data_IF_304556215229
#
_entry.id   IF_304556215229
#
_cell.length_a   1.000
_cell.length_b   1.000
_cell.length_c   1.000
_cell.angle_alpha   90.00
_cell.angle_beta   90.00
_cell.angle_gamma   90.00
#
_symmetry.space_group_name_H-M   'P 1'
#
loop_
_entity.id
_entity.type
_entity.pdbx_description
1 polymer ?
#
# COMPACT_ATOMS: atom_id res chain seq x y z
N UNK A 1 -7.01 -5.66 -39.98
CA UNK A 1 -7.77 -5.87 -39.17
C UNK A 1 -8.05 -4.36 -38.00
N UNK A 2 -9.05 -3.83 -38.36
CA UNK A 2 -8.93 -2.79 -36.89
C UNK A 2 -9.24 -3.83 -35.66
N UNK A 3 -7.78 -3.74 -35.07
CA UNK A 3 -7.59 -3.97 -33.44
C UNK A 3 -8.16 -2.87 -32.48
N UNK A 4 -8.83 -3.34 -32.60
CA UNK A 4 -9.91 -2.29 -31.76
C UNK A 4 -9.13 -0.98 -30.44
N UNK A 5 -9.66 -0.54 -30.31
CA UNK A 5 -9.06 0.83 -29.45
C UNK A 5 -10.34 0.69 -28.38
N UNK A 6 -9.89 0.54 -27.67
CA UNK A 6 -9.85 1.22 -25.88
C UNK A 6 -11.43 1.37 -25.60
N UNK A 7 -11.67 1.24 -24.93
CA UNK A 7 -12.49 2.41 -23.60
C UNK A 7 -12.03 1.71 -21.98
N UNK A 8 -11.96 3.09 -21.58
CA UNK A 8 -11.49 3.21 -20.22
C UNK A 8 -12.81 3.36 -19.62
N UNK A 9 -13.27 2.04 -18.53
CA UNK A 9 -15.03 2.29 -18.23
C UNK A 9 -14.96 3.92 -17.06
N UNK A 10 -15.60 5.26 -16.85
CA UNK A 10 -15.46 6.15 -16.11
C UNK A 10 -14.60 7.14 -16.23
N UNK A 11 -13.94 7.01 -17.33
CA UNK A 11 -12.83 7.99 -18.19
C UNK A 11 -14.15 9.30 -18.76
N UNK A 12 -13.40 10.74 -18.77
CA UNK A 12 -13.76 12.01 -18.93
C UNK A 12 -14.69 11.54 -20.46
N UNK A 13 -15.18 12.30 -20.88
CA UNK A 13 -15.34 12.65 -22.06
C UNK A 13 -14.36 12.96 -23.23
N UNK A 14 -13.64 13.63 -22.72
CA UNK A 14 -12.25 14.38 -23.35
C UNK A 14 -11.08 13.06 -23.24
N UNK A 15 -11.16 12.44 -22.39
CA UNK A 15 -10.31 11.38 -22.48
C UNK A 15 -10.73 10.06 -23.73
N UNK A 16 -12.00 10.20 -23.90
CA UNK A 16 -12.35 9.29 -24.65
C UNK A 16 -12.04 9.89 -26.38
N UNK A 17 -12.35 11.22 -26.31
CA UNK A 17 -11.94 11.29 -27.63
C UNK A 17 -10.12 11.25 -28.08
N UNK A 18 -8.97 11.22 -27.28
CA UNK A 18 -7.96 10.96 -27.27
C UNK A 18 -7.42 9.75 -27.19
N UNK A 19 -8.16 8.61 -26.62
CA UNK A 19 -8.07 7.53 -26.57
C UNK A 19 -8.66 6.67 -27.72
N UNK A 20 -9.11 7.08 -28.69
CA UNK A 20 -9.51 6.26 -29.87
C UNK A 20 -8.39 5.73 -30.56
N UNK A 21 -7.63 5.56 -30.40
CA UNK A 21 -6.38 5.00 -31.58
C UNK A 21 -5.41 4.52 -30.17
N UNK A 22 -5.36 3.75 -29.48
CA UNK A 22 -5.04 3.26 -27.84
C UNK A 22 -3.90 2.47 -28.32
N UNK A 23 -4.07 1.00 -28.81
CA UNK A 23 -3.48 0.05 -29.32
C UNK A 23 -2.70 0.28 -31.12
N UNK A 24 -1.31 0.72 -30.85
CA UNK A 24 -0.56 0.53 -32.30
C UNK A 24 -0.36 -0.99 -32.20
N UNK A 25 0.03 -1.87 -31.54
CA UNK A 25 0.67 -2.93 -31.72
C UNK A 25 0.18 -4.10 -30.14
N UNK A 26 -0.50 -5.40 -30.70
CA UNK A 26 -0.74 -6.44 -29.47
C UNK A 26 -0.11 -7.63 -29.75
N UNK A 27 0.12 -7.73 -28.88
CA UNK A 27 1.31 -9.44 -29.04
C UNK A 27 1.05 -9.95 -27.58
N UNK A 28 1.83 -11.27 -27.69
CA UNK A 28 2.04 -12.22 -26.79
C UNK A 28 2.96 -12.04 -26.07
N UNK A 29 3.23 -12.41 -24.68
CA UNK A 29 4.64 -12.12 -24.04
C UNK A 29 5.02 -13.67 -24.04
N UNK A 30 6.25 -13.54 -24.74
CA UNK A 30 6.96 -14.56 -23.85
C UNK A 30 8.09 -14.45 -23.79
N UNK A 31 9.39 -15.50 -24.41
CA UNK A 31 11.00 -15.01 -23.81
C UNK A 31 11.19 -13.98 -24.97
N UNK A 32 10.76 -13.33 -26.05
CA UNK A 32 10.55 -11.73 -26.67
C UNK A 32 9.47 -11.55 -27.13
N UNK A 33 8.92 -10.21 -27.47
CA UNK A 33 7.83 -9.83 -27.54
C UNK A 33 7.63 -10.24 -28.85
N UNK A 34 6.42 -10.58 -29.12
CA UNK A 34 5.63 -11.81 -30.61
C UNK A 34 4.60 -11.10 -31.09
N UNK A 35 4.40 -10.13 -32.11
CA UNK A 35 3.47 -9.31 -32.56
C UNK A 35 1.86 -10.18 -32.62
N UNK A 36 0.69 -10.28 -32.60
CA UNK A 36 -0.15 -11.01 -33.14
C UNK A 36 -0.98 -9.77 -33.64
N UNK A 37 -2.34 -10.55 -34.13
CA UNK A 37 -3.61 -10.09 -34.78
C UNK A 37 -4.92 -9.85 -33.81
N UNK A 38 -4.25 -11.00 -32.63
CA UNK A 38 -5.66 -10.60 -31.85
C UNK A 38 -4.93 -11.51 -30.36
N UNK A 39 -5.66 -11.64 -28.84
CA UNK A 39 -5.77 -11.99 -27.88
C UNK A 39 -6.31 -12.68 -27.39
N UNK A 40 -6.52 -13.85 -26.71
CA UNK A 40 -7.68 -15.04 -26.42
C UNK A 40 -7.28 -14.77 -25.16
N UNK A 41 -8.74 -15.09 -24.39
CA UNK A 41 -9.05 -15.52 -23.22
C UNK A 41 -7.86 -16.55 -22.32
N UNK A 42 -6.98 -15.88 -21.29
CA UNK A 42 -5.96 -16.36 -20.94
C UNK A 42 -4.78 -16.17 -21.70
N UNK A 43 -4.73 -15.60 -22.33
CA UNK A 43 -3.29 -15.18 -23.14
C UNK A 43 -2.75 -14.24 -21.68
N UNK A 44 -1.23 -14.52 -21.95
CA UNK A 44 -0.31 -13.09 -21.25
C UNK A 44 0.08 -12.79 -22.22
N UNK A 45 -0.12 -11.08 -22.55
CA UNK A 45 0.47 -10.44 -23.92
C UNK A 45 0.88 -9.00 -23.33
N UNK A 46 0.89 -8.04 -24.81
CA UNK A 46 1.48 -6.96 -24.24
C UNK A 46 0.78 -5.70 -25.35
N UNK A 47 0.65 -4.75 -24.77
CA UNK A 47 -0.28 -3.45 -25.72
C UNK A 47 0.80 -2.68 -26.11
N UNK A 48 1.07 -1.90 -27.12
CA UNK A 48 1.80 -0.90 -27.36
C UNK A 48 0.36 0.63 -27.62
N UNK A 49 0.28 1.20 -26.99
CA UNK A 49 -0.24 2.39 -26.91
C UNK A 49 0.38 3.77 -27.35
N UNK A 50 -0.13 4.59 -27.98
CA UNK A 50 0.44 6.21 -27.69
C UNK A 50 0.11 6.89 -26.90
N UNK A 51 -0.44 6.40 -25.56
CA UNK A 51 -0.74 6.99 -24.38
C UNK A 51 0.45 7.41 -23.63
N UNK A 52 0.73 8.87 -23.35
CA UNK A 52 2.22 9.62 -23.21
C UNK A 52 2.22 9.84 -21.96
N UNK A 53 1.13 9.88 -21.16
CA UNK A 53 1.22 9.90 -19.25
C UNK A 53 0.18 8.62 -18.90
N UNK A 54 1.28 8.02 -18.29
CA UNK A 54 0.91 6.80 -17.85
C UNK A 54 0.17 6.82 -16.91
N UNK A 55 -0.28 7.73 -16.03
CA UNK A 55 -0.91 7.94 -14.83
C UNK A 55 -2.87 8.05 -15.44
N UNK A 56 -2.90 8.11 -16.58
CA UNK A 56 -4.05 7.91 -17.33
C UNK A 56 -4.78 6.34 -17.55
N UNK A 57 -4.00 5.44 -17.11
CA UNK A 57 -4.09 3.91 -17.38
C UNK A 57 -3.81 3.61 -16.22
N UNK A 58 -4.52 2.76 -15.97
CA UNK A 58 -5.28 1.94 -14.23
C UNK A 58 -5.03 0.43 -14.34
N UNK A 59 -4.14 -0.39 -13.64
CA UNK A 59 -4.55 -1.84 -13.72
C UNK A 59 -6.07 -1.75 -12.99
N UNK A 60 -6.62 -2.84 -13.56
CA UNK A 60 -7.82 -3.72 -13.89
C UNK A 60 -8.76 -2.54 -15.04
N UNK A 61 -8.56 -1.33 -15.75
CA UNK A 61 -9.03 -0.90 -16.80
C UNK A 61 -9.34 -2.25 -17.74
N UNK A 62 -10.61 -1.87 -18.19
CA UNK A 62 -10.86 -2.42 -19.39
C UNK A 62 -10.77 -2.25 -21.06
N UNK A 63 -10.50 -2.64 -21.55
CA UNK A 63 -10.11 -2.43 -22.84
C UNK A 63 -10.79 -3.35 -24.05
N UNK A 64 -11.55 -2.20 -24.51
CA UNK A 64 -13.11 -2.91 -25.64
C UNK A 64 -12.78 -2.23 -26.96
N UNK A 65 -13.27 -3.28 -28.34
CA UNK A 65 -13.37 -2.24 -29.23
C UNK A 65 -13.99 -1.19 -29.58
N UNK A 66 -13.87 -0.58 -30.25
CA UNK A 66 -14.41 1.10 -30.33
C UNK A 66 -16.09 0.96 -31.29
N UNK A 67 -15.85 -0.13 -32.78
CA UNK A 67 -17.08 -0.72 -33.27
C UNK A 67 -18.09 -1.64 -32.26
N UNK A 68 -17.87 -1.97 -31.28
CA UNK A 68 -18.53 -2.79 -30.25
C UNK A 68 -18.24 -2.42 -28.91
N UNK A 69 -18.56 -1.53 -28.26
CA UNK A 69 -17.87 -1.44 -26.62
C UNK A 69 -19.10 -1.88 -26.19
N UNK A 70 -17.83 -2.52 -25.10
CA UNK A 70 -18.85 -3.15 -23.75
C UNK A 70 -19.48 -1.91 -22.84
N UNK A 71 -20.99 -2.25 -22.17
CA UNK A 71 -21.22 -1.54 -21.49
C UNK A 71 -20.51 -1.66 -20.16
N UNK A 72 -20.71 -2.79 -19.37
CA UNK A 72 -19.46 -2.68 -18.33
C UNK A 72 -18.54 -3.24 -18.03
N UNK A 73 -17.49 -2.71 -17.10
CA UNK A 73 -16.42 -3.20 -16.77
C UNK A 73 -16.15 -4.50 -16.85
N UNK A 74 -14.95 -5.34 -16.78
CA UNK A 74 -14.90 -6.78 -16.22
C UNK A 74 -14.40 -6.25 -14.61
N UNK A 75 -15.19 -6.90 -13.91
CA UNK A 75 -15.28 -6.81 -12.45
C UNK A 75 -14.40 -7.66 -12.08
N UNK A 76 -13.85 -7.49 -10.85
CA UNK A 76 -12.41 -8.53 -9.71
C UNK A 76 -11.42 -7.41 -9.39
N UNK A 77 -11.31 -6.24 -10.46
CA UNK A 77 -10.32 -5.20 -10.08
C UNK A 77 -10.77 -4.45 -9.07
N UNK A 78 -10.11 -4.47 -8.08
CA UNK A 78 -10.28 -3.70 -6.90
C UNK A 78 -8.74 -2.60 -6.84
N UNK A 79 -9.01 -1.17 -6.73
CA UNK A 79 -7.94 -0.63 -6.33
C UNK A 79 -7.21 -0.28 -5.17
N UNK A 80 -6.12 -0.96 -4.87
CA UNK A 80 -5.25 -1.39 -4.06
C UNK A 80 -5.02 -0.23 -3.19
N UNK A 81 -5.07 0.06 -2.04
CA UNK A 81 -4.51 1.36 -1.18
C UNK A 81 -3.13 0.97 -0.22
N UNK A 82 -2.72 1.81 -0.34
CA UNK A 82 -1.72 2.00 0.68
C UNK A 82 -2.05 2.04 1.97
N UNK A 83 -1.55 1.54 2.86
CA UNK A 83 -1.37 0.86 4.16
C UNK A 83 -0.88 1.57 4.81
N UNK A 84 0.54 1.30 4.64
CA UNK A 84 1.81 1.74 5.41
C UNK A 84 2.49 3.06 5.10
N UNK A 85 2.68 3.90 5.67
CA UNK A 85 3.41 4.94 4.97
C UNK A 85 4.43 5.10 5.66
N UNK A 86 5.60 6.02 4.98
CA UNK A 86 6.82 6.39 5.37
C UNK A 86 7.34 7.67 4.55
N UNK A 87 8.53 8.22 5.31
CA UNK A 87 8.86 9.48 4.58
C UNK A 87 10.41 8.93 4.08
N UNK A 88 10.56 9.20 2.65
CA UNK A 88 11.80 8.71 2.33
C UNK A 88 12.21 9.88 1.73
N UNK A 89 13.89 10.00 2.01
CA UNK A 89 14.62 11.15 2.06
C UNK A 89 16.02 11.10 1.25
N UNK A 90 16.45 11.19 0.43
CA UNK A 90 17.72 11.34 -0.37
C UNK A 90 18.64 11.23 0.49
N UNK A 91 19.76 10.15 1.11
CA UNK A 91 20.89 10.56 2.25
C UNK A 91 22.02 11.92 1.80
N UNK A 92 21.91 12.25 0.60
CA UNK A 92 22.41 13.70 -0.41
C UNK A 92 21.39 14.20 -0.53
N UNK A 93 21.35 15.57 0.27
CA UNK A 93 20.02 16.43 -0.32
C UNK A 93 19.61 17.12 -1.77
N UNK A 94 20.65 17.25 -2.15
CA UNK A 94 20.90 17.68 -3.51
C UNK A 94 20.12 16.16 -3.95
N UNK A 95 19.99 15.36 -4.21
CA UNK A 95 19.96 14.02 -4.77
C UNK A 95 18.16 13.78 -4.85
N UNK A 96 17.21 15.01 -4.19
CA UNK A 96 15.95 14.93 -4.39
C UNK A 96 15.01 15.36 -5.68
N UNK A 97 15.73 15.92 -6.77
CA UNK A 97 15.53 15.73 -8.12
C UNK A 97 15.48 14.10 -8.52
N UNK A 98 16.63 13.50 -8.36
CA UNK A 98 16.72 12.47 -8.80
C UNK A 98 15.90 11.12 -8.04
N UNK A 99 15.92 12.06 -6.61
CA UNK A 99 15.10 10.71 -6.16
C UNK A 99 13.31 10.70 -6.42
N UNK A 100 13.07 12.28 -7.11
CA UNK A 100 11.44 11.89 -7.74
C UNK A 100 11.58 11.32 -8.95
N UNK A 101 12.32 11.92 -9.93
CA UNK A 101 12.15 10.67 -11.21
C UNK A 101 12.72 9.15 -11.06
N UNK A 102 13.39 8.67 -9.72
CA UNK A 102 13.22 7.55 -9.45
C UNK A 102 11.82 6.92 -9.10
N UNK A 103 11.46 7.42 -8.21
CA UNK A 103 10.04 7.08 -7.97
C UNK A 103 8.80 6.87 -8.93
N UNK A 104 9.12 8.25 -9.86
CA UNK A 104 8.01 8.33 -10.52
C UNK A 104 8.41 6.59 -11.86
N UNK A 105 9.27 6.66 -12.08
CA UNK A 105 9.92 5.51 -12.72
C UNK A 105 9.60 4.53 -12.05
N UNK A 106 9.53 3.81 -10.80
CA UNK A 106 9.06 2.50 -10.24
C UNK A 106 7.74 2.57 -10.23
N UNK A 107 7.18 3.80 -9.79
CA UNK A 107 5.45 3.69 -10.27
C UNK A 107 4.79 3.41 -11.41
N UNK A 108 5.74 3.89 -12.68
CA UNK A 108 5.30 2.55 -14.07
C UNK A 108 5.09 1.57 -13.95
N UNK A 109 6.02 0.83 -13.02
CA UNK A 109 5.83 -0.93 -13.06
C UNK A 109 5.19 -1.14 -11.81
N UNK A 110 4.65 -0.25 -10.78
CA UNK A 110 4.23 -0.36 -9.24
C UNK A 110 2.75 0.75 -9.12
N UNK A 111 1.90 0.29 -9.32
CA UNK A 111 0.31 1.23 -9.36
C UNK A 111 0.44 1.23 -8.30
N UNK A 112 0.92 0.59 -7.10
CA UNK A 112 0.57 0.35 -5.73
C UNK A 112 1.16 1.34 -4.76
N UNK A 113 2.44 1.98 -5.44
CA UNK A 113 3.28 2.90 -5.06
C UNK A 113 2.67 4.48 -5.14
N UNK A 114 2.51 4.83 -4.00
CA UNK A 114 1.75 6.66 -3.89
C UNK A 114 2.83 7.35 -3.04
N UNK A 115 3.07 8.57 -3.80
CA UNK A 115 3.95 9.48 -3.14
C UNK A 115 3.47 10.91 -3.05
N UNK A 116 4.37 11.51 -2.45
CA UNK A 116 4.22 13.28 -2.82
C UNK A 116 5.14 13.69 -1.76
N UNK A 117 5.29 15.51 -2.39
CA UNK A 117 6.69 15.66 -1.65
C UNK A 117 6.23 15.86 0.00
N UNK A 118 7.33 15.77 0.63
CA UNK A 118 7.24 15.88 2.06
C UNK A 118 8.62 16.84 2.60
N UNK A 119 8.30 17.50 3.56
CA UNK A 119 9.93 17.99 4.25
C UNK A 119 9.83 17.11 5.69
N UNK A 120 10.73 17.64 6.46
CA UNK A 120 11.60 17.32 7.38
C UNK A 120 12.22 17.69 8.10
N UNK A 121 12.08 18.62 9.61
CA UNK A 121 12.62 19.42 9.85
C UNK A 121 14.35 18.84 10.06
N UNK A 122 14.73 17.34 9.76
CA UNK A 122 16.08 16.87 10.65
C UNK A 122 16.24 16.01 9.30
N UNK A 123 15.96 16.01 8.07
CA UNK A 123 15.89 15.54 6.81
C UNK A 123 16.32 15.89 5.58
N UNK A 124 15.21 17.12 5.57
CA UNK A 124 15.12 18.23 4.33
C UNK A 124 13.81 17.70 3.86
N UNK A 125 13.68 18.36 2.49
CA UNK A 125 12.92 17.32 1.53
C UNK A 125 13.26 15.70 1.00
N UNK A 126 11.86 15.38 1.19
CA UNK A 126 11.73 14.20 0.32
C UNK A 126 10.13 13.79 0.41
N UNK A 127 10.16 12.65 0.73
CA UNK A 127 8.48 12.19 0.09
C UNK A 127 7.32 11.59 0.67
N UNK A 128 6.75 11.46 1.23
CA UNK A 128 5.74 10.85 2.02
C UNK A 128 5.27 9.86 0.67
N UNK A 129 5.59 8.85 1.32
CA UNK A 129 5.82 7.55 0.55
C UNK A 129 4.71 6.46 1.11
N UNK A 130 3.69 5.74 0.17
CA UNK A 130 2.72 5.19 0.97
C UNK A 130 2.67 3.90 -0.09
N UNK A 131 3.05 2.31 0.62
CA UNK A 131 2.86 1.08 0.96
C UNK A 131 1.80 0.20 1.04
N UNK A 132 1.97 -1.29 0.27
CA UNK A 132 1.12 -2.09 1.03
C UNK A 132 1.42 -3.00 1.87
N UNK A 133 2.40 -2.81 2.20
CA UNK A 133 2.56 -3.10 3.64
C UNK A 133 4.53 -3.02 3.97
N UNK A 134 5.13 -3.52 5.11
CA UNK A 134 6.64 -3.48 5.33
C UNK A 134 7.24 -4.21 4.37
N UNK A 135 6.94 -5.44 3.63
CA UNK A 135 7.90 -6.02 2.41
C UNK A 135 7.97 -4.90 1.45
N UNK A 136 6.51 -4.44 1.19
CA UNK A 136 6.80 -3.39 -0.33
C UNK A 136 7.51 -2.05 0.13
N UNK A 137 7.53 -1.64 1.43
CA UNK A 137 8.77 -0.75 1.40
C UNK A 137 10.12 -1.12 1.29
N UNK A 138 10.67 -2.35 1.87
CA UNK A 138 11.50 -2.98 2.17
C UNK A 138 12.30 -3.04 0.20
N UNK A 139 11.43 -3.47 -0.24
CA UNK A 139 11.12 -4.12 -1.43
C UNK A 139 11.65 -2.24 -2.58
N UNK A 140 11.14 -1.21 -2.45
CA UNK A 140 10.81 -0.09 -2.98
C UNK A 140 12.25 0.19 -2.95
N UNK A 141 12.60 0.22 -1.17
CA UNK A 141 14.02 0.64 -0.50
C UNK A 141 15.30 -0.33 -1.53
N UNK A 142 15.06 -1.51 -1.72
CA UNK A 142 16.36 -2.50 -2.64
C UNK A 142 16.13 -2.01 -3.93
N UNK A 143 15.41 -1.93 -4.49
CA UNK A 143 15.05 -1.39 -5.98
C UNK A 143 15.86 -0.06 -6.27
N UNK A 144 15.35 1.41 -5.30
CA UNK A 144 15.81 2.70 -4.87
C UNK A 144 17.76 2.15 -5.31
N UNK A 145 17.88 1.52 -3.93
CA UNK A 145 19.77 1.59 -4.50
C UNK A 145 20.25 0.55 -4.81
N UNK A 146 19.33 -0.49 -5.95
CA UNK A 146 20.09 -1.09 -6.75
C UNK A 146 19.91 -0.81 -8.12
N UNK A 147 18.53 -0.38 -8.42
CA UNK A 147 18.28 -0.10 -9.41
C UNK A 147 18.69 1.36 -10.01
N UNK A 148 18.49 2.29 -9.31
CA UNK A 148 18.59 3.52 -9.25
C UNK A 148 19.92 4.00 -8.87
N UNK A 149 21.00 3.65 -8.06
CA UNK A 149 21.78 4.21 -7.58
C UNK A 149 21.78 4.84 -6.19
N UNK A 150 20.17 4.86 -5.90
CA UNK A 150 19.58 6.27 -4.98
C UNK A 150 19.43 5.23 -3.46
N UNK A 151 20.81 5.80 -2.66
CA UNK A 151 20.39 5.31 -1.49
C UNK A 151 19.82 6.03 -0.57
N UNK A 152 18.79 5.31 0.10
CA UNK A 152 17.22 6.45 0.69
C UNK A 152 17.36 6.78 2.54
N UNK A 153 16.77 7.34 2.92
CA UNK A 153 16.76 6.99 4.65
C UNK A 153 15.28 7.16 4.64
N UNK A 154 14.88 6.37 5.69
CA UNK A 154 13.22 6.12 5.88
C UNK A 154 12.98 6.72 7.10
N UNK A 155 11.78 7.25 7.59
CA UNK A 155 11.37 7.78 8.41
C UNK A 155 10.19 5.93 9.13
N UNK A 156 10.53 6.65 10.38
CA UNK A 156 9.35 5.09 11.32
C UNK A 156 8.44 5.09 10.47
N UNK A 157 7.61 3.90 9.47
CA UNK A 157 6.60 3.61 8.86
C UNK A 157 5.16 3.62 10.25
N UNK A 158 4.20 4.03 9.51
CA UNK A 158 2.99 4.29 10.36
C UNK A 158 1.69 4.08 9.47
N UNK A 159 0.78 3.74 9.96
CA UNK A 159 -0.51 3.59 9.44
C UNK A 159 -1.29 4.80 9.24
N UNK A 160 -2.35 4.85 7.98
CA UNK A 160 -2.80 5.93 8.12
C UNK A 160 -4.02 6.22 9.12
N UNK A 161 -4.20 7.26 9.64
CA UNK A 161 -5.24 7.71 10.79
C UNK A 161 -6.53 8.65 10.71
N UNK A 162 -7.34 8.32 11.18
CA UNK A 162 -8.49 9.92 10.86
C UNK A 162 -8.09 10.61 12.13
N UNK A 163 -8.40 12.18 12.09
CA UNK A 163 -8.35 12.73 13.20
C UNK A 163 -9.84 13.22 13.27
N UNK A 164 -10.66 13.54 13.93
CA UNK A 164 -11.93 14.28 14.05
C UNK A 164 -11.32 15.61 15.14
N UNK A 165 -11.78 16.60 14.82
CA UNK A 165 -11.57 17.73 15.39
C UNK A 165 -13.18 17.79 16.36
N UNK A 166 -12.78 18.73 17.31
CA UNK A 166 -14.38 19.23 18.31
C UNK A 166 -15.15 20.32 17.54
N UNK A 167 -14.76 20.44 16.51
CA UNK A 167 -15.10 21.05 15.23
C UNK A 167 -16.17 20.24 14.21
N UNK A 168 -15.92 18.72 14.49
CA UNK A 168 -16.49 17.78 13.54
C UNK A 168 -16.04 17.61 12.18
N UNK A 169 -14.44 18.45 11.94
CA UNK A 169 -14.18 18.23 10.92
C UNK A 169 -13.73 16.64 10.43
N UNK A 170 -12.97 16.03 9.83
CA UNK A 170 -12.48 14.78 9.83
C UNK A 170 -10.69 15.15 8.86
N UNK A 171 -9.72 15.06 8.99
CA UNK A 171 -8.46 15.10 9.09
C UNK A 171 -8.08 13.79 8.77
N UNK A 172 -7.39 13.34 7.70
CA UNK A 172 -6.37 12.15 7.35
C UNK A 172 -4.94 12.58 7.68
N UNK A 173 -4.51 11.59 8.56
CA UNK A 173 -3.30 12.13 9.01
C UNK A 173 -2.48 10.75 8.66
N UNK A 174 -1.83 10.66 7.87
CA UNK A 174 -0.65 10.17 7.20
C UNK A 174 0.75 10.13 7.85
N UNK A 175 0.78 11.23 8.61
CA UNK A 175 1.95 11.85 9.64
C UNK A 175 2.01 11.58 10.97
N UNK A 176 2.38 11.11 11.89
CA UNK A 176 2.24 11.53 13.30
C UNK A 176 2.55 12.75 13.52
N UNK A 177 3.48 13.66 13.06
CA UNK A 177 3.52 14.85 13.26
C UNK A 177 2.96 15.98 12.72
N UNK A 178 1.67 16.00 11.69
CA UNK A 178 0.63 16.06 11.22
C UNK A 178 -0.65 16.09 12.07
N UNK A 179 -0.53 15.51 13.13
CA UNK A 179 -1.50 15.20 14.40
C UNK A 179 -1.80 16.91 14.78
N UNK A 180 -3.54 17.15 14.41
CA UNK A 180 -3.65 18.08 15.48
C UNK A 180 -3.41 18.07 16.95
N UNK A 181 -3.29 19.36 17.56
CA UNK A 181 -3.16 19.77 18.93
C UNK A 181 -4.25 18.97 19.76
N UNK A 182 -3.80 18.15 20.86
CA UNK A 182 -4.56 17.56 21.59
C UNK A 182 -6.04 18.40 22.03
N UNK A 183 -5.95 19.44 22.26
CA UNK A 183 -7.04 20.69 22.73
C UNK A 183 -7.98 20.63 21.71
N UNK A 184 -7.72 20.38 20.12
CA UNK A 184 -8.70 20.04 19.32
C UNK A 184 -9.33 19.16 18.88
N UNK A 185 -8.90 18.16 19.13
CA UNK A 185 -9.73 17.02 18.96
C UNK A 185 -10.62 16.26 19.94
N UNK A 186 -11.50 15.79 19.08
CA UNK A 186 -12.15 15.14 20.09
C UNK A 186 -12.00 13.52 20.23
N UNK A 187 -11.62 12.69 19.06
CA UNK A 187 -10.84 11.74 18.66
C UNK A 187 -10.29 11.44 18.04
N UNK A 188 -9.41 10.26 17.39
CA UNK A 188 -8.49 9.52 16.67
C UNK A 188 -9.13 7.85 16.26
N UNK A 189 -9.00 7.73 14.75
CA UNK A 189 -10.02 6.37 14.60
C UNK A 189 -8.72 6.02 14.04
N UNK A 190 -8.67 4.93 14.45
CA UNK A 190 -7.23 3.68 14.02
C UNK A 190 -7.72 2.92 13.03
N UNK A 191 -6.93 2.18 11.74
CA UNK A 191 -7.29 1.43 10.50
C UNK A 191 -7.43 0.06 11.65
N UNK A 192 -8.11 -0.62 11.55
CA UNK A 192 -8.85 -2.91 12.36
C UNK A 192 -8.27 -3.49 10.73
N UNK A 193 -7.93 -4.05 11.06
CA UNK A 193 -7.96 -5.60 10.52
C UNK A 193 -8.56 -6.60 11.01
N UNK A 194 -8.89 -7.54 10.07
CA UNK A 194 -9.33 -9.35 10.24
C UNK A 194 -8.35 -10.07 10.24
N UNK A 195 -7.69 -10.71 11.20
CA UNK A 195 -6.50 -11.39 10.79
C UNK A 195 -6.55 -12.99 11.17
N UNK A 196 -6.33 -13.95 10.12
CA UNK A 196 -6.08 -15.18 10.23
C UNK A 196 -5.01 -15.78 10.27
N UNK A 197 -4.63 -16.71 11.12
CA UNK A 197 -3.73 -17.29 11.80
C UNK A 197 -3.73 -18.80 11.49
N UNK A 198 -3.04 -19.59 10.63
CA UNK A 198 -3.40 -20.83 10.78
C UNK A 198 -1.62 -21.53 11.19
N UNK A 199 -2.17 -22.68 12.39
CA UNK A 199 -1.12 -23.29 13.05
C UNK A 199 -1.15 -24.43 13.75
N UNK A 200 -0.28 -25.26 14.47
CA UNK A 200 -0.64 -26.41 15.17
C UNK A 200 -0.99 -25.91 16.61
N UNK A 201 -2.10 -27.22 16.82
CA UNK A 201 -2.56 -27.14 18.16
C UNK A 201 -1.63 -26.30 19.58
N UNK A 202 -0.31 -26.87 19.39
CA UNK A 202 0.69 -26.32 20.42
C UNK A 202 0.91 -25.40 20.57
N UNK A 203 1.06 -24.21 19.58
CA UNK A 203 1.34 -22.72 19.66
C UNK A 203 0.27 -22.02 19.69
N UNK A 204 -1.11 -22.53 20.02
CA UNK A 204 -2.37 -21.39 20.35
C UNK A 204 -1.97 -20.97 21.22
N UNK A 205 -1.59 -21.09 22.50
CA UNK A 205 -1.89 -20.22 24.12
C UNK A 205 -0.35 -19.24 23.10
N UNK A 206 0.69 -19.46 22.78
CA UNK A 206 1.61 -18.43 22.41
C UNK A 206 1.28 -16.97 21.14
N UNK A 207 0.38 -17.86 20.13
CA UNK A 207 -0.16 -16.96 19.29
C UNK A 207 -1.26 -16.34 19.69
N UNK A 208 -2.24 -16.69 20.62
CA UNK A 208 -2.93 -15.87 21.10
C UNK A 208 -2.56 -14.83 22.06
N UNK A 209 -1.68 -15.03 23.32
CA UNK A 209 -0.65 -14.30 23.86
C UNK A 209 -0.14 -13.15 22.81
N UNK A 210 0.19 -13.51 22.03
CA UNK A 210 1.04 -12.75 21.33
C UNK A 210 0.10 -11.66 20.53
N UNK A 211 -1.36 -12.03 19.91
CA UNK A 211 -1.79 -11.02 19.11
C UNK A 211 -2.92 -10.12 20.58
N UNK A 212 -3.28 -11.06 21.60
CA UNK A 212 -3.98 -10.15 22.61
C UNK A 212 -2.79 -9.18 23.18
N UNK A 213 -1.93 -9.46 23.51
CA UNK A 213 -0.55 -8.24 23.94
C UNK A 213 -0.22 -7.23 22.93
N UNK A 214 -1.00 -7.46 21.67
CA UNK A 214 -1.24 -6.41 20.66
C UNK A 214 -2.38 -6.22 20.43
N UNK A 215 -3.43 -5.87 21.06
CA UNK A 215 -4.94 -5.42 21.31
C UNK A 215 -5.45 -6.04 20.51
N UNK A 216 -5.18 -6.94 20.09
CA UNK A 216 -6.14 -8.16 19.45
C UNK A 216 -7.44 -9.20 20.43
N UNK A 217 -8.71 -8.87 19.77
CA UNK A 217 -9.89 -9.62 20.21
C UNK A 217 -9.75 -11.09 19.42
N UNK A 218 -9.75 -11.78 20.13
CA UNK A 218 -10.15 -13.25 19.11
C UNK A 218 -11.69 -13.20 18.92
N UNK A 219 -12.01 -13.31 17.92
CA UNK A 219 -13.43 -13.66 16.92
C UNK A 219 -13.96 -15.24 16.76
N UNK A 220 -12.77 -16.04 16.49
CA UNK A 220 -12.99 -17.36 16.36
C UNK A 220 -11.65 -18.39 16.67
N UNK A 221 -12.73 -19.48 16.84
CA UNK A 221 -11.35 -20.31 16.83
C UNK A 221 -11.56 -21.91 16.26
N UNK A 222 -11.18 -22.19 15.22
CA UNK A 222 -11.77 -23.42 14.07
C UNK A 222 -10.95 -24.34 14.11
N UNK A 223 -10.93 -25.79 14.54
CA UNK A 223 -10.18 -26.85 13.78
C UNK A 223 -10.43 -27.04 12.76
N UNK A 224 -9.71 -26.59 11.97
CA UNK A 224 -9.52 -27.57 10.37
C UNK A 224 -9.14 -28.33 10.31
N UNK A 225 -8.48 -29.18 10.98
CA UNK A 225 -8.47 -30.37 10.96
C UNK A 225 -7.54 -30.80 12.71
N UNK A 226 -7.59 -31.89 13.12
CA UNK A 226 -7.16 -32.65 14.23
C UNK A 226 -5.32 -31.90 14.31
N UNK A 227 -4.68 -31.48 13.30
CA UNK A 227 -3.15 -30.86 13.15
C UNK A 227 -3.17 -29.56 13.31
N UNK A 228 -4.34 -28.50 12.51
CA UNK A 228 -4.40 -27.59 11.88
C UNK A 228 -5.44 -26.91 12.66
N UNK A 229 -5.47 -25.38 13.02
CA UNK A 229 -6.47 -24.57 13.98
C UNK A 229 -6.31 -23.41 13.08
N UNK A 230 -7.36 -22.81 12.86
CA UNK A 230 -7.24 -21.42 12.50
C UNK A 230 -8.11 -20.82 13.82
N UNK A 231 -6.85 -19.18 14.20
CA UNK A 231 -7.52 -18.45 15.05
C UNK A 231 -7.82 -17.02 13.96
N UNK A 232 -8.82 -16.53 14.70
CA UNK A 232 -8.82 -15.10 13.89
C UNK A 232 -9.32 -14.09 14.89
N UNK A 233 -8.45 -12.92 14.90
CA UNK A 233 -8.51 -11.52 15.51
C UNK A 233 -8.89 -10.52 15.05
N UNK A 234 -9.56 -9.87 15.95
CA UNK A 234 -9.60 -8.48 15.26
C UNK A 234 -8.70 -7.62 15.98
N UNK A 235 -7.82 -6.50 15.10
CA UNK A 235 -6.77 -5.84 15.53
C UNK A 235 -6.52 -4.79 15.33
N UNK A 236 -6.18 -3.78 16.00
CA UNK A 236 -5.54 -2.78 15.01
C UNK A 236 -4.32 -3.14 13.69
N UNK A 237 -3.94 -2.58 12.48
CA UNK A 237 -3.21 -2.50 11.66
C UNK A 237 -1.98 -2.17 11.86
N UNK A 238 -1.59 -1.52 13.01
CA UNK A 238 -0.32 -0.29 13.56
C UNK A 238 0.29 -1.32 14.25
N UNK A 239 -0.40 -2.17 14.72
CA UNK A 239 0.80 -3.62 15.51
C UNK A 239 0.65 -4.63 15.02
N UNK A 240 0.73 -4.36 13.68
CA UNK A 240 1.10 -5.76 12.82
C UNK A 240 2.91 -5.32 12.14
N UNK A 241 2.66 -3.82 11.82
CA UNK A 241 4.16 -3.01 11.21
C UNK A 241 4.63 -3.01 11.28
N UNK A 242 5.65 -3.56 12.75
CA UNK A 242 6.50 -3.42 13.31
C UNK A 242 7.08 -5.51 12.98
N UNK A 243 7.45 -5.91 14.55
CA UNK A 243 7.76 -6.75 14.89
C UNK A 243 7.07 -8.05 14.76
N UNK A 244 5.73 -7.89 14.52
CA UNK A 244 5.18 -8.94 14.59
C UNK A 244 5.24 -10.24 13.80
N UNK A 245 5.57 -10.30 12.38
CA UNK A 245 5.60 -11.67 11.93
C UNK A 245 6.86 -11.88 12.19
N UNK A 246 7.73 -11.31 12.68
CA UNK A 246 9.34 -12.22 13.75
C UNK A 246 8.70 -12.56 15.03
N UNK A 247 7.64 -11.88 15.46
CA UNK A 247 7.43 -12.85 16.45
C UNK A 247 6.58 -14.19 16.55
N UNK A 248 5.84 -13.99 15.34
CA UNK A 248 4.75 -14.96 14.87
C UNK A 248 5.74 -16.32 14.42
N UNK A 249 6.60 -15.95 13.83
CA UNK A 249 7.39 -16.78 13.10
C UNK A 249 8.08 -17.57 14.43
N UNK A 250 8.75 -16.77 15.23
CA UNK A 250 9.64 -17.36 16.35
C UNK A 250 9.05 -17.98 17.25
N UNK A 251 7.76 -17.47 18.01
CA UNK A 251 6.67 -18.39 18.65
C UNK A 251 6.12 -19.68 17.89
N UNK A 252 5.85 -19.71 16.96
CA UNK A 252 5.23 -21.00 16.10
C UNK A 252 6.55 -21.64 15.44
N UNK A 253 7.57 -21.86 15.43
CA UNK A 253 9.05 -22.18 15.06
C UNK A 253 8.54 -22.29 13.47
N UNK A 254 8.25 -21.16 12.94
CA UNK A 254 7.84 -21.09 11.28
C UNK A 254 6.62 -21.91 10.80
N UNK A 255 5.73 -22.74 11.52
CA UNK A 255 4.54 -23.20 11.32
C UNK A 255 3.24 -22.24 11.15
N UNK A 256 3.01 -21.00 11.68
CA UNK A 256 2.09 -20.42 11.77
C UNK A 256 2.16 -19.96 10.04
N UNK A 257 0.71 -19.41 9.52
CA UNK A 257 0.67 -18.77 8.98
C UNK A 257 0.16 -17.74 8.89
N UNK A 258 -0.25 -16.65 8.57
CA UNK A 258 -0.58 -15.37 8.84
C UNK A 258 -1.32 -14.44 7.56
N UNK A 259 -2.98 -14.16 7.73
CA UNK A 259 -3.08 -13.48 6.36
C UNK A 259 -3.96 -12.07 7.01
N UNK A 260 -4.76 -11.13 5.99
CA UNK A 260 -5.51 -10.06 6.98
C UNK A 260 -6.33 -9.23 5.76
N UNK A 261 -6.71 -9.14 5.84
CA UNK A 261 -7.94 -7.86 5.21
C UNK A 261 -8.34 -6.49 6.37
N UNK A 262 -8.26 -5.46 5.55
CA UNK A 262 -8.95 -4.47 6.19
C UNK A 262 -10.50 -4.50 6.38
N UNK A 263 -10.81 -4.07 7.49
CA UNK A 263 -12.30 -3.95 8.24
C UNK A 263 -13.06 -2.82 8.23
N UNK A 264 -12.81 -2.10 9.23
CA UNK A 264 -12.91 -0.39 9.78
C UNK A 264 -11.92 0.26 10.23
N UNK A 265 -12.46 1.66 10.39
CA UNK A 265 -11.56 2.57 11.45
C UNK A 265 -12.40 2.71 12.77
N UNK A 266 -11.68 2.64 13.93
CA UNK A 266 -12.29 2.70 14.84
C UNK A 266 -11.67 3.92 16.26
N UNK A 267 -12.24 4.55 16.78
CA UNK A 267 -11.83 4.85 17.64
C UNK A 267 -10.96 4.47 18.61
N UNK A 268 -9.62 4.98 18.85
CA UNK A 268 -8.62 4.30 20.17
C UNK A 268 -8.03 5.68 20.89
N UNK A 269 -7.52 5.28 21.66
CA UNK A 269 -6.59 6.20 22.81
C UNK A 269 -5.20 6.25 22.38
N UNK A 270 -4.91 7.16 21.47
CA UNK A 270 -3.42 7.20 20.72
C UNK A 270 -3.42 8.60 20.95
N UNK A 271 -2.16 8.39 21.28
CA UNK A 271 -0.61 9.20 21.85
C UNK A 271 0.20 9.82 20.91
N UNK A 272 0.45 10.66 20.90
CA UNK A 272 1.81 11.04 20.11
C UNK A 272 2.95 11.01 20.93
N UNK A 273 4.04 9.98 20.27
CA UNK A 273 5.13 10.02 20.80
C UNK A 273 5.80 10.72 19.89
N UNK A 274 6.60 11.97 20.58
CA UNK A 274 7.76 12.97 20.47
C UNK A 274 9.35 12.30 20.97
N UNK A 275 9.84 11.92 19.96
CA UNK A 275 11.12 11.56 20.44
C UNK A 275 12.45 12.88 20.36
N UNK A 276 13.05 12.96 21.47
CA UNK A 276 13.90 14.50 21.25
C UNK A 276 15.32 13.90 21.45
N UNK A 277 15.81 14.96 20.70
CA UNK A 277 17.40 14.32 20.49
C UNK A 277 18.23 16.05 21.02
N UNK A 278 18.89 15.89 22.41
CA UNK A 278 19.75 17.02 22.43
C UNK A 278 18.39 18.02 23.40
N UNK A 279 17.30 17.62 23.50
CA UNK A 279 15.89 18.61 23.68
C UNK A 279 15.17 18.71 22.32
N UNK A 280 15.57 19.29 21.33
CA UNK A 280 14.77 19.28 20.00
C UNK A 280 13.81 18.01 19.65
N UNK A 281 12.99 18.08 18.70
CA UNK A 281 12.07 17.14 18.52
C UNK A 281 12.45 16.65 17.15
N UNK A 282 12.54 15.38 17.06
CA UNK A 282 12.82 14.56 15.44
C UNK A 282 11.57 14.74 15.29
N UNK A 283 10.99 14.93 14.07
CA UNK A 283 9.97 14.43 13.65
C UNK A 283 9.87 13.37 12.54
N UNK A 284 10.80 12.87 12.05
CA UNK A 284 11.11 11.59 11.37
C UNK A 284 11.35 10.06 12.70
N UNK A 285 10.96 10.51 13.54
CA UNK A 285 11.05 9.53 14.73
C UNK A 285 9.61 9.40 15.43
N UNK A 286 8.61 10.58 15.24
CA UNK A 286 7.58 10.32 16.13
C UNK A 286 6.28 9.15 15.77
N UNK A 287 5.53 9.06 16.46
CA UNK A 287 4.64 7.74 15.92
C UNK A 287 3.77 8.06 16.93
N UNK A 288 2.74 7.31 16.09
CA UNK A 288 1.18 7.42 17.45
C UNK A 288 1.05 6.12 17.78
N UNK A 289 1.02 5.92 19.56
CA UNK A 289 1.04 4.79 20.00
C UNK A 289 -0.18 4.37 21.02
#
# INVERSE_FOLDING_TARGET
>A
GELGRRFLEGAQPSLEAQLANLADEVGAMKLSLSPRADVKAGDVGYIITGIKNAREVKVGDTITLKSNPTQEAIKGFEEVKPMVFAGVYPVETDDYEELRDSLEKLKLNDASLTFEPESSAALGFGFRCGFLGMLHMEIIQERLDREFNMPVITTVPNVGYFAYTNKGEKIQVNNPSELPDPTMLDHVEEPYIRASTISKPDYIGSIMKLCMDKRGILINQTYLTPTRVELVFEMPLAEIVFDFYDKLKSISRGYASFDYHMLDYRAGELVKLDIKLNGENVDALSALI
#
